data_IF_354798924728
#
_entry.id   IF_354798924728
#
_cell.length_a   1.000
_cell.length_b   1.000
_cell.length_c   1.000
_cell.angle_alpha   90.00
_cell.angle_beta   90.00
_cell.angle_gamma   90.00
#
_symmetry.space_group_name_H-M   'P 1'
#
loop_
_entity.id
_entity.type
_entity.pdbx_description
1 polymer ?
#
# COMPACT_ATOMS: atom_id res chain seq x y z
N UNK A 1 8.35 29.19 16.00
CA UNK A 1 8.02 28.15 16.55
C UNK A 1 6.35 27.74 16.15
N UNK A 2 5.84 28.69 15.18
CA UNK A 2 4.50 28.69 14.58
C UNK A 2 4.83 27.73 13.14
N UNK A 3 5.92 28.01 12.52
CA UNK A 3 6.31 27.68 10.68
C UNK A 3 6.52 26.00 10.85
N UNK A 4 6.83 25.05 12.35
CA UNK A 4 7.40 23.95 11.96
C UNK A 4 6.33 23.63 12.51
N UNK A 5 4.99 23.90 13.07
CA UNK A 5 3.81 23.00 13.40
C UNK A 5 2.57 23.23 12.11
N UNK A 6 2.59 24.81 11.47
CA UNK A 6 2.31 24.69 10.69
C UNK A 6 2.43 23.88 8.95
N UNK A 7 4.10 23.83 8.86
CA UNK A 7 4.57 22.74 8.01
C UNK A 7 3.94 20.92 8.21
N UNK A 8 4.22 20.46 9.76
CA UNK A 8 4.03 19.71 10.18
C UNK A 8 2.85 19.04 9.89
N UNK A 9 1.66 20.29 10.10
CA UNK A 9 0.25 19.94 9.99
C UNK A 9 -0.50 19.70 8.06
N UNK A 10 0.33 20.72 7.68
CA UNK A 10 0.50 20.57 5.84
C UNK A 10 0.78 19.71 5.81
N UNK A 11 1.69 18.61 5.87
CA UNK A 11 2.34 17.42 5.56
C UNK A 11 1.71 16.62 6.10
N UNK A 12 0.89 16.80 7.27
CA UNK A 12 0.09 15.79 7.58
C UNK A 12 -1.20 15.19 7.21
N UNK A 13 -2.06 16.62 6.61
CA UNK A 13 -2.83 16.75 6.13
C UNK A 13 -2.95 15.80 4.39
N UNK A 14 -1.63 16.47 4.10
CA UNK A 14 -0.99 16.13 2.60
C UNK A 14 -1.11 14.11 2.88
N UNK A 15 -0.40 13.05 3.30
CA UNK A 15 0.12 11.83 3.69
C UNK A 15 -1.64 11.57 4.53
N UNK A 16 -2.67 12.23 5.01
CA UNK A 16 -3.63 11.30 5.32
C UNK A 16 -4.70 11.69 3.92
N UNK A 17 -4.50 12.74 2.84
CA UNK A 17 -5.31 13.35 2.01
C UNK A 17 -4.81 11.94 1.13
N UNK A 18 -3.27 11.59 1.16
CA UNK A 18 -3.10 10.23 -0.16
C UNK A 18 -3.14 9.04 0.83
N UNK A 19 -3.16 8.75 1.82
CA UNK A 19 -3.14 7.29 2.67
C UNK A 19 -4.99 7.45 2.36
N UNK A 20 -5.87 8.30 1.84
CA UNK A 20 -6.97 7.64 1.70
C UNK A 20 -7.57 7.29 0.19
N UNK A 21 -7.12 8.84 -0.41
CA UNK A 21 -7.48 8.43 -2.10
C UNK A 21 -7.33 7.88 -2.94
N UNK A 22 -5.73 7.35 -2.86
CA UNK A 22 -5.16 6.41 -3.62
C UNK A 22 -5.74 5.06 -3.13
N UNK A 23 -5.53 4.92 -2.35
CA UNK A 23 -6.22 3.11 -1.88
C UNK A 23 -7.80 2.89 -2.21
N UNK A 24 -8.22 4.05 -1.65
CA UNK A 24 -9.73 4.07 -1.86
C UNK A 24 -10.57 4.05 -3.22
N UNK A 25 -9.44 4.77 -4.12
CA UNK A 25 -9.57 4.60 -5.60
C UNK A 25 -9.56 3.40 -6.32
N UNK A 26 -8.30 2.71 -6.11
CA UNK A 26 -8.26 1.35 -6.11
C UNK A 26 -9.30 0.48 -6.03
N UNK A 27 -9.45 0.47 -4.73
CA UNK A 27 -10.26 -0.40 -4.26
C UNK A 27 -11.83 -0.03 -4.72
N UNK A 28 -12.32 1.11 -5.16
CA UNK A 28 -13.63 0.78 -5.73
C UNK A 28 -13.33 0.95 -6.97
N UNK A 29 -11.70 0.44 -7.88
CA UNK A 29 -12.34 0.12 -9.37
C UNK A 29 -11.83 -1.16 -9.38
N UNK A 30 -11.14 -2.03 -8.19
CA UNK A 30 -11.41 -3.35 -8.13
C UNK A 30 -12.42 -3.86 -7.73
N UNK A 31 -13.35 -3.38 -7.01
CA UNK A 31 -14.03 -4.34 -6.51
C UNK A 31 -15.70 -3.80 -7.27
N UNK A 32 -15.69 -2.48 -7.44
CA UNK A 32 -16.68 -2.11 -8.23
C UNK A 32 -17.19 -1.93 -9.50
N UNK A 33 -15.99 -2.40 -10.36
CA UNK A 33 -16.27 -2.32 -11.70
C UNK A 33 -15.78 -3.47 -11.85
N UNK A 34 -14.40 -3.88 -11.87
CA UNK A 34 -13.45 -4.81 -12.28
C UNK A 34 -14.50 -6.39 -11.32
N UNK A 35 -14.13 -6.28 -10.56
CA UNK A 35 -14.73 -7.89 -10.00
C UNK A 35 -16.22 -8.49 -10.51
N UNK A 36 -17.29 -7.38 -10.73
CA UNK A 36 -18.56 -6.92 -11.40
C UNK A 36 -18.48 -8.16 -12.88
N UNK A 37 -17.76 -7.21 -13.79
CA UNK A 37 -17.23 -7.83 -14.80
C UNK A 37 -16.76 -9.42 -15.32
N UNK A 38 -15.42 -9.33 -14.05
CA UNK A 38 -15.16 -10.38 -14.06
C UNK A 38 -16.13 -11.65 -13.84
N UNK A 39 -17.08 -11.70 -12.99
CA UNK A 39 -18.12 -12.53 -12.60
C UNK A 39 -18.78 -12.93 -13.52
N UNK A 40 -19.13 -12.09 -14.26
CA UNK A 40 -20.01 -12.09 -15.54
C UNK A 40 -19.33 -12.59 -16.44
N UNK A 41 -18.29 -12.51 -17.25
CA UNK A 41 -17.74 -12.70 -17.76
C UNK A 41 -17.49 -14.30 -17.95
N UNK A 42 -16.85 -14.37 -16.97
CA UNK A 42 -16.43 -15.79 -16.47
C UNK A 42 -17.23 -16.88 -15.99
N UNK A 43 -18.19 -16.12 -16.16
CA UNK A 43 -19.85 -16.76 -15.71
C UNK A 43 -20.56 -17.33 -17.34
N UNK A 44 -19.91 -16.52 -18.27
CA UNK A 44 -20.42 -16.54 -19.43
C UNK A 44 -19.75 -17.75 -20.39
N UNK A 45 -20.47 -18.79 -21.02
CA UNK A 45 -19.91 -20.20 -21.87
C UNK A 45 -19.14 -19.48 -22.90
N UNK A 46 -19.58 -18.31 -23.54
CA UNK A 46 -19.01 -17.65 -24.46
C UNK A 46 -17.40 -17.15 -24.33
N UNK A 47 -17.11 -16.76 -23.47
CA UNK A 47 -16.25 -16.41 -22.69
C UNK A 47 -15.27 -17.04 -21.81
N UNK A 48 -15.78 -17.69 -21.34
CA UNK A 48 -15.30 -18.43 -20.21
C UNK A 48 -14.01 -19.12 -20.79
N UNK A 49 -13.79 -19.62 -22.07
CA UNK A 49 -12.22 -20.25 -23.02
C UNK A 49 -11.64 -19.29 -23.34
N UNK A 50 -11.68 -17.72 -23.28
CA UNK A 50 -11.25 -16.80 -23.88
C UNK A 50 -10.04 -16.43 -22.76
N UNK A 51 -9.26 -15.68 -23.22
CA UNK A 51 -8.07 -14.95 -22.42
C UNK A 51 -8.46 -13.68 -21.42
N UNK A 52 -10.26 -13.34 -21.88
CA UNK A 52 -10.32 -12.19 -21.23
C UNK A 52 -10.56 -12.28 -19.65
N UNK A 53 -11.04 -13.37 -19.35
CA UNK A 53 -11.47 -13.58 -17.96
C UNK A 53 -9.91 -13.21 -16.89
N UNK A 54 -8.95 -14.42 -17.70
CA UNK A 54 -7.67 -14.11 -16.82
C UNK A 54 -7.08 -12.54 -17.08
N UNK A 55 -7.05 -11.80 -17.86
CA UNK A 55 -6.99 -10.53 -18.07
C UNK A 55 -7.57 -9.80 -17.18
N UNK A 56 -9.02 -9.68 -16.97
CA UNK A 56 -9.56 -9.10 -16.03
C UNK A 56 -9.05 -9.40 -14.17
N UNK A 57 -8.78 -10.87 -14.35
CA UNK A 57 -8.40 -11.21 -13.12
C UNK A 57 -6.66 -10.95 -12.08
N UNK A 58 -6.00 -10.56 -13.63
CA UNK A 58 -4.41 -10.13 -13.76
C UNK A 58 -4.90 -8.17 -13.30
N UNK A 59 -6.27 -7.64 -13.40
CA UNK A 59 -6.14 -6.48 -13.41
C UNK A 59 -6.64 -6.13 -12.29
N UNK A 60 -7.63 -6.84 -11.56
CA UNK A 60 -8.56 -6.88 -10.16
C UNK A 60 -6.97 -7.17 -9.39
N UNK A 61 -5.91 -7.89 -9.56
CA UNK A 61 -4.83 -8.52 -8.46
C UNK A 61 -3.69 -7.01 -8.63
N UNK A 62 -3.58 -6.37 -9.75
CA UNK A 62 -2.77 -4.98 -9.83
C UNK A 62 -3.40 -4.18 -8.91
N UNK A 63 -4.48 -3.73 -8.99
CA UNK A 63 -5.28 -2.88 -8.21
C UNK A 63 -5.53 -3.17 -6.42
N UNK A 64 -5.77 -4.20 -6.14
CA UNK A 64 -4.98 -4.52 -4.95
C UNK A 64 -3.79 -4.72 -4.36
N UNK A 65 -2.67 -5.05 -5.45
CA UNK A 65 -1.35 -4.20 -5.15
C UNK A 65 -1.34 -3.18 -5.15
N UNK A 66 -1.87 -2.00 -6.02
CA UNK A 66 -1.58 -0.55 -6.16
C UNK A 66 -2.29 -0.08 -4.45
N UNK A 67 -3.49 -0.87 -4.24
CA UNK A 67 -4.22 -0.22 -2.15
C UNK A 67 -3.09 -0.50 -1.44
N UNK A 68 -2.06 -1.55 -1.66
CA UNK A 68 -1.88 -2.25 -0.38
C UNK A 68 -0.53 -1.73 -0.52
N UNK A 69 0.15 -1.16 -1.65
CA UNK A 69 1.63 -0.47 -1.38
C UNK A 69 1.57 1.15 -1.57
N UNK A 70 0.40 2.03 -1.45
CA UNK A 70 -0.52 2.91 -1.65
C UNK A 70 -0.40 2.83 0.12
N UNK A 71 -1.09 1.86 1.47
CA UNK A 71 -0.86 1.91 2.40
C UNK A 71 0.31 1.78 3.11
N UNK A 72 1.19 1.12 2.72
CA UNK A 72 2.50 0.66 3.17
C UNK A 72 3.52 1.65 2.94
N UNK A 73 3.18 2.71 1.87
CA UNK A 73 4.03 4.20 1.34
C UNK A 73 3.46 4.90 2.90
N UNK A 74 2.27 5.12 2.87
CA UNK A 74 1.78 6.19 3.84
C UNK A 74 2.18 5.56 4.93
N UNK A 75 1.98 4.46 5.15
CA UNK A 75 3.17 4.28 6.68
C UNK A 75 4.61 4.46 7.16
N UNK A 76 5.01 3.86 5.68
CA UNK A 76 6.51 4.60 5.95
C UNK A 76 6.81 6.23 6.12
N UNK A 77 6.00 6.67 5.40
CA UNK A 77 6.53 8.51 5.15
C UNK A 77 5.54 8.85 6.43
N UNK A 78 4.89 8.11 6.75
CA UNK A 78 3.91 8.75 8.47
C UNK A 78 5.32 8.69 9.22
N UNK A 79 5.80 7.35 9.46
CA UNK A 79 7.59 7.18 10.87
C UNK A 79 8.14 7.73 10.36
N UNK A 80 8.61 7.79 9.15
CA UNK A 80 9.70 8.89 8.79
C UNK A 80 9.65 10.81 9.69
N UNK A 81 8.22 11.03 8.74
CA UNK A 81 8.00 12.69 8.94
C UNK A 81 7.26 12.92 10.49
N UNK A 82 7.07 11.89 11.35
CA UNK A 82 6.21 12.49 12.49
C UNK A 82 7.02 11.87 13.33
N UNK A 83 7.30 12.62 14.36
CA UNK A 83 8.01 12.29 15.89
C UNK A 83 7.11 11.39 16.59
N UNK A 84 5.71 12.37 16.61
CA UNK A 84 4.07 12.36 17.69
C UNK A 84 3.57 10.69 17.07
N UNK A 85 3.64 9.72 18.52
CA UNK A 85 2.41 8.71 18.07
C UNK A 85 1.30 9.47 17.37
N UNK A 86 0.48 9.94 17.81
CA UNK A 86 -0.66 10.37 17.21
C UNK A 86 -0.97 10.43 15.85
N UNK A 87 0.48 11.11 15.21
CA UNK A 87 -0.05 11.19 13.55
C UNK A 87 0.41 9.75 13.34
N UNK A 88 1.70 9.07 13.75
CA UNK A 88 1.55 7.90 13.17
C UNK A 88 0.08 6.89 13.40
N UNK A 89 -0.37 6.89 14.34
CA UNK A 89 -1.85 6.50 14.91
C UNK A 89 -2.64 6.44 14.17
N UNK A 90 -2.99 7.92 14.10
CA UNK A 90 -4.09 8.20 12.54
C UNK A 90 -3.81 7.78 10.90
N UNK A 91 -2.55 7.65 11.09
CA UNK A 91 -2.50 7.29 9.55
C UNK A 91 -2.42 5.94 9.49
N UNK A 92 -2.03 4.90 10.37
CA UNK A 92 -2.48 3.67 10.60
C UNK A 92 -3.89 3.44 10.73
N UNK A 93 -4.69 3.74 11.58
CA UNK A 93 -6.36 3.77 11.56
C UNK A 93 -7.22 4.17 10.32
N UNK A 94 -6.41 5.00 9.23
CA UNK A 94 -7.08 5.22 8.04
C UNK A 94 -6.82 4.42 7.66
N UNK A 95 -5.49 3.69 7.36
CA UNK A 95 -5.25 2.27 6.56
C UNK A 95 -5.65 0.81 6.90
N UNK A 96 -5.94 0.87 8.60
CA UNK A 96 -7.25 -0.34 8.48
C UNK A 96 -8.45 -0.07 8.85
N UNK A 97 -8.84 1.41 8.77
CA UNK A 97 -10.44 1.99 8.03
C UNK A 97 -10.62 1.46 6.26
N UNK A 98 -9.38 1.69 5.65
CA UNK A 98 -9.74 1.43 4.51
C UNK A 98 -9.75 -0.01 3.77
N UNK A 99 -8.99 -1.04 4.83
CA UNK A 99 -8.91 -2.53 4.56
C UNK A 99 -10.58 -2.59 5.33
N UNK A 100 -11.36 -1.91 6.28
CA UNK A 100 -12.59 -2.15 6.26
C UNK A 100 -13.50 -2.21 5.44
N UNK A 101 -13.07 -0.76 4.74
CA UNK A 101 -14.34 -0.12 3.49
C UNK A 101 -14.04 -1.43 2.44
N UNK A 102 -13.25 -1.49 1.69
CA UNK A 102 -12.81 -2.39 0.75
C UNK A 102 -13.14 -3.96 1.03
N UNK A 103 -13.30 -4.36 2.19
CA UNK A 103 -14.07 -5.48 2.35
C UNK A 103 -15.69 -5.20 2.69
N UNK A 104 -16.07 -4.27 3.31
CA UNK A 104 -17.72 -4.00 2.95
C UNK A 104 -18.12 -3.92 1.74
N UNK A 105 -17.24 -3.14 0.59
CA UNK A 105 -17.82 -3.30 -0.43
C UNK A 105 -17.70 -4.24 -1.22
N UNK A 106 -16.34 -5.10 -1.02
CA UNK A 106 -17.00 -6.32 -1.72
C UNK A 106 -17.80 -7.60 -1.08
N UNK A 107 -18.48 -7.27 0.22
CA UNK A 107 -19.05 -8.15 0.62
C UNK A 107 -20.70 -7.54 -0.01
N UNK A 108 -20.67 -6.09 -0.12
CA UNK A 108 -21.99 -6.00 -0.73
C UNK A 108 -22.13 -6.16 -2.45
N UNK A 109 -21.39 -5.89 -3.10
CA UNK A 109 -21.01 -6.53 -4.15
C UNK A 109 -21.54 -7.74 -4.61
N UNK A 110 -20.63 -8.92 -3.80
CA UNK A 110 -21.11 -10.12 -4.18
C UNK A 110 -22.37 -10.45 -3.49
N UNK A 111 -23.09 -9.51 -2.69
CA UNK A 111 -24.79 -10.00 -2.42
C UNK A 111 -25.10 -9.45 -3.85
N UNK A 112 -25.08 -8.29 -4.55
CA UNK A 112 -25.57 -7.78 -5.37
C UNK A 112 -25.87 -8.42 -6.90
N UNK A 113 -24.07 -9.28 -7.18
CA UNK A 113 -23.96 -10.10 -8.20
C UNK A 113 -24.62 -11.09 -8.37
N UNK A 114 -24.35 -11.80 -7.43
CA UNK A 114 -23.86 -13.22 -7.22
C UNK A 114 -25.42 -13.87 -6.30
N UNK A 115 -25.97 -13.13 -5.83
CA UNK A 115 -27.51 -13.13 -4.59
C UNK A 115 -27.10 -14.36 -3.53
N UNK A 116 -25.67 -14.08 -3.24
CA UNK A 116 -25.33 -15.26 -2.08
C UNK A 116 -25.81 -14.57 -0.77
N UNK A 117 -26.20 -15.49 0.05
CA UNK A 117 -26.61 -15.44 1.36
C UNK A 117 -26.02 -14.50 2.17
N UNK A 118 -26.24 -13.39 2.63
CA UNK A 118 -25.61 -12.40 3.62
C UNK A 118 -24.72 -13.31 4.87
N UNK A 119 -24.93 -14.14 5.31
CA UNK A 119 -24.48 -14.87 6.52
C UNK A 119 -22.83 -15.49 6.41
N UNK A 120 -23.04 -16.44 4.84
CA UNK A 120 -21.93 -16.70 4.76
C UNK A 120 -20.92 -16.19 4.01
N UNK A 121 -21.33 -14.96 3.45
CA UNK A 121 -20.42 -14.26 2.76
C UNK A 121 -19.83 -13.10 4.07
N UNK A 122 -20.19 -12.92 4.99
CA UNK A 122 -20.05 -12.27 6.53
C UNK A 122 -18.52 -13.13 7.09
N UNK A 123 -18.84 -14.59 7.54
CA UNK A 123 -17.76 -15.23 7.70
C UNK A 123 -16.56 -15.13 6.93
N UNK A 124 -16.79 -15.56 5.68
CA UNK A 124 -15.51 -15.28 4.67
C UNK A 124 -14.43 -13.55 4.60
N UNK A 125 -15.69 -12.66 4.36
CA UNK A 125 -15.39 -11.20 4.76
C UNK A 125 -14.12 -11.07 6.08
N UNK A 126 -14.56 -11.74 7.19
CA UNK A 126 -13.97 -11.36 8.38
C UNK A 126 -12.85 -11.93 8.50
N UNK A 127 -12.41 -13.20 8.12
CA UNK A 127 -11.15 -14.22 7.35
C UNK A 127 -10.62 -13.24 6.60
N UNK A 128 -10.64 -12.86 5.48
CA UNK A 128 -9.93 -11.86 4.58
C UNK A 128 -9.40 -10.62 5.42
N UNK A 129 -10.48 -9.87 6.28
CA UNK A 129 -10.14 -9.19 6.87
C UNK A 129 -8.87 -9.01 8.07
N UNK A 130 -9.26 -9.58 9.14
CA UNK A 130 -8.10 -10.31 9.90
C UNK A 130 -7.30 -11.06 8.90
N UNK A 131 -6.72 -11.39 8.07
CA UNK A 131 -5.14 -11.58 7.33
C UNK A 131 -4.97 -10.63 6.75
N UNK A 132 -5.39 -9.22 6.27
CA UNK A 132 -5.21 -8.13 5.42
C UNK A 132 -4.91 -7.46 6.96
N UNK A 133 -5.40 -7.45 8.13
CA UNK A 133 -5.06 -6.32 9.04
C UNK A 133 -3.75 -7.22 9.71
N UNK A 134 -3.43 -8.61 9.58
CA UNK A 134 -2.77 -8.99 10.15
C UNK A 134 -1.13 -8.81 9.03
N UNK A 135 -1.29 -8.86 8.19
CA UNK A 135 0.07 -8.45 7.04
C UNK A 135 -0.13 -6.96 7.13
N UNK A 136 -0.86 -6.07 7.49
CA UNK A 136 -0.57 -4.42 7.93
C UNK A 136 0.05 -4.54 9.06
N UNK A 137 -0.18 -5.26 10.04
CA UNK A 137 1.03 -5.24 10.75
C UNK A 137 1.89 -5.72 11.35
N UNK A 138 2.01 -6.86 10.19
CA UNK A 138 3.75 -7.11 9.87
C UNK A 138 4.66 -5.92 8.69
N UNK A 139 3.35 -5.34 8.38
CA UNK A 139 4.23 -4.23 7.11
C UNK A 139 4.71 -2.49 8.43
N UNK A 140 3.99 -2.65 9.38
CA UNK A 140 3.73 -1.70 10.42
C UNK A 140 5.53 -2.08 11.41
N UNK A 141 5.53 -3.01 11.58
CA UNK A 141 6.78 -3.68 12.65
C UNK A 141 7.40 -3.78 11.28
N UNK A 142 7.69 -4.21 10.26
CA UNK A 142 8.85 -4.18 9.66
C UNK A 142 9.56 -2.04 9.13
N UNK A 143 8.55 -1.54 8.80
CA UNK A 143 8.70 -0.05 9.03
C UNK A 143 9.24 0.46 9.72
N UNK A 144 8.35 0.34 11.07
CA UNK A 144 9.32 0.96 12.28
C UNK A 144 10.40 0.35 12.26
N UNK A 145 11.19 -1.00 12.63
CA UNK A 145 12.88 -1.48 12.83
C UNK A 145 13.15 -0.86 11.73
N UNK A 146 13.13 -0.85 10.19
CA UNK A 146 13.86 -0.13 9.50
C UNK A 146 14.37 0.94 9.49
N UNK A 147 13.15 1.33 9.02
CA UNK A 147 13.28 3.37 9.38
C UNK A 147 13.69 3.60 10.75
N UNK A 148 14.13 2.79 11.73
CA UNK A 148 14.14 3.15 13.47
C UNK A 148 15.50 4.46 13.18
N UNK A 149 16.72 3.79 12.65
CA UNK A 149 17.79 4.47 12.45
C UNK A 149 18.00 5.77 11.57
N UNK A 150 17.06 5.84 10.82
CA UNK A 150 16.72 6.82 9.89
C UNK A 150 16.01 7.94 10.95
N UNK A 151 14.74 7.44 11.59
CA UNK A 151 14.39 8.20 12.78
C UNK A 151 15.41 8.61 13.34
N UNK A 152 16.16 8.27 14.10
CA UNK A 152 17.05 8.71 15.69
C UNK A 152 18.03 9.80 14.51
N UNK A 153 18.32 9.39 13.07
CA UNK A 153 19.46 10.31 13.00
C UNK A 153 18.74 11.98 12.33
N UNK A 154 17.29 11.55 12.00
CA UNK A 154 16.73 12.49 11.80
C UNK A 154 16.45 13.56 13.42
N UNK A 155 16.32 12.82 14.28
CA UNK A 155 16.22 13.61 15.70
C UNK A 155 17.58 14.61 15.95
N UNK A 156 18.35 13.43 15.83
CA UNK A 156 20.00 13.97 16.53
C UNK A 156 20.21 15.11 15.56
N UNK A 157 19.40 15.63 13.84
CA UNK A 157 20.00 16.78 13.15
C UNK A 157 19.14 17.36 13.48
N UNK A 158 17.78 17.63 13.50
CA UNK A 158 16.65 18.28 13.98
C UNK A 158 17.47 19.18 15.63
N UNK A 159 17.80 18.18 16.36
CA UNK A 159 18.20 18.51 17.94
C UNK A 159 19.47 19.55 17.83
N UNK A 160 20.28 19.26 16.61
CA UNK A 160 21.90 19.59 15.99
C UNK A 160 21.50 21.61 15.47
N UNK A 161 20.46 21.22 14.86
CA UNK A 161 20.25 22.88 14.10
C UNK A 161 19.20 23.69 14.99
N UNK A 162 18.42 22.59 15.81
CA UNK A 162 18.00 23.56 16.90
C UNK A 162 18.71 24.66 18.08
N UNK A 163 20.00 23.61 17.63
CA UNK A 163 21.04 24.08 19.13
C UNK A 163 21.93 25.55 17.93
N UNK A 164 21.92 25.17 17.13
CA UNK A 164 22.88 26.10 16.08
C UNK A 164 22.10 27.98 15.24
N UNK A 165 20.68 27.67 15.80
CA UNK A 165 19.64 28.82 16.12
C UNK A 165 19.54 29.30 14.48
N UNK A 166 19.53 28.23 13.29
CA UNK A 166 19.81 28.13 12.41
C UNK A 166 17.94 28.10 11.57
N UNK A 167 17.39 29.31 11.46
CA UNK A 167 16.02 29.13 11.11
C UNK A 167 15.73 29.08 9.66
N UNK A 168 17.02 29.34 9.31
CA UNK A 168 16.45 28.95 7.69
C UNK A 168 17.35 27.81 7.16
N UNK A 169 17.82 26.94 7.61
CA UNK A 169 17.87 25.39 7.68
C UNK A 169 17.27 24.82 6.69
N UNK A 170 17.43 24.63 5.25
CA UNK A 170 16.46 24.00 5.09
C UNK A 170 16.10 22.50 4.80
N UNK A 171 15.53 22.69 5.98
CA UNK A 171 15.26 21.07 6.13
C UNK A 171 14.49 19.98 5.53
N UNK A 172 14.11 20.30 4.21
CA UNK A 172 13.38 19.76 2.98
C UNK A 172 14.62 19.51 2.47
N UNK A 173 15.61 20.35 2.05
CA UNK A 173 17.36 19.88 1.47
C UNK A 173 18.16 19.16 2.33
N UNK A 174 18.27 18.88 3.14
CA UNK A 174 19.25 18.36 4.12
C UNK A 174 18.50 17.06 4.99
N UNK A 175 17.74 17.10 5.25
CA UNK A 175 16.37 15.79 5.78
C UNK A 175 15.33 15.80 4.71
N UNK A 176 15.39 16.40 3.25
CA UNK A 176 15.38 14.64 2.49
C UNK A 176 16.94 13.88 2.79
N UNK A 177 16.55 12.84 3.70
CA UNK A 177 17.29 11.32 3.21
C UNK A 177 16.99 10.82 1.84
N UNK A 178 17.34 11.87 1.22
CA UNK A 178 16.32 11.22 -0.56
C UNK A 178 16.90 12.07 -1.96
N UNK A 179 18.25 12.41 -1.74
CA UNK A 179 18.87 12.99 -2.80
C UNK A 179 19.20 12.13 -3.74
N UNK A 180 18.87 10.52 -3.08
CA UNK A 180 18.89 9.23 -3.76
C UNK A 180 17.86 8.86 -3.58
N UNK A 181 16.81 8.73 -3.75
CA UNK A 181 15.81 6.93 -4.06
C UNK A 181 16.49 6.01 -4.85
N UNK A 182 17.02 6.20 -5.29
CA UNK A 182 18.32 5.12 -6.07
C UNK A 182 19.16 4.71 -4.87
N UNK A 183 19.75 5.02 -4.21
CA UNK A 183 20.61 4.61 -3.13
C UNK A 183 20.07 3.68 -2.45
N UNK A 184 20.47 2.27 -2.19
CA UNK A 184 20.54 0.93 -1.51
C UNK A 184 20.19 1.12 -0.36
N UNK A 185 20.85 1.91 0.36
CA UNK A 185 20.91 2.57 1.91
C UNK A 185 19.89 3.31 2.25
N UNK A 186 18.71 3.68 1.81
CA UNK A 186 17.62 4.38 1.89
C UNK A 186 16.73 3.73 2.39
N UNK A 187 16.08 4.04 3.18
CA UNK A 187 15.53 3.83 4.28
C UNK A 187 14.23 2.95 3.55
N UNK A 188 13.35 3.99 2.72
CA UNK A 188 12.39 3.78 1.94
C UNK A 188 12.43 2.36 1.35
N UNK A 189 13.75 2.67 -0.01
CA UNK A 189 14.16 1.16 -0.36
C UNK A 189 13.71 0.41 0.18
N UNK A 190 14.98 0.35 1.63
CA UNK A 190 14.58 -1.47 2.27
C UNK A 190 13.81 -1.52 2.47
N UNK A 191 12.44 -0.70 3.47
CA UNK A 191 11.31 -1.04 3.45
C UNK A 191 10.18 -1.70 2.28
N UNK A 192 10.33 -1.14 1.33
CA UNK A 192 9.63 -1.54 -0.06
C UNK A 192 10.01 -2.81 -0.39
N UNK A 193 10.94 -3.06 -0.57
CA UNK A 193 11.67 -4.36 -0.96
C UNK A 193 11.58 -5.48 0.06
N UNK A 194 11.49 -5.20 1.33
CA UNK A 194 11.28 -6.72 2.63
C UNK A 194 9.90 -6.92 2.42
N UNK A 195 9.30 -5.24 2.21
CA UNK A 195 7.52 -5.54 1.98
C UNK A 195 6.86 -6.22 0.77
N UNK A 196 7.94 -5.80 -0.56
CA UNK A 196 7.33 -6.88 -1.49
C UNK A 196 7.80 -8.27 -1.32
N UNK A 197 9.29 -8.37 -1.01
CA UNK A 197 9.19 -10.00 -0.60
C UNK A 197 8.49 -10.83 0.15
N UNK A 198 8.20 -9.85 1.30
CA UNK A 198 6.90 -10.57 2.25
C UNK A 198 5.83 -10.97 1.43
N UNK A 199 5.08 -10.14 0.26
CA UNK A 199 4.12 -9.88 -0.14
C UNK A 199 4.09 -11.15 -0.70
N UNK A 200 4.89 -11.07 -1.58
CA UNK A 200 5.53 -12.51 -2.40
C UNK A 200 5.37 -13.63 -2.22
N UNK A 201 6.26 -13.79 -0.89
CA UNK A 201 6.18 -14.94 -0.03
C UNK A 201 4.87 -15.62 0.22
N UNK A 202 3.77 -14.36 0.91
CA UNK A 202 2.75 -14.71 1.13
C UNK A 202 1.94 -15.40 -0.03
N UNK A 203 1.87 -14.68 -0.75
CA UNK A 203 1.06 -14.64 -2.36
C UNK A 203 1.35 -16.30 -2.82
N UNK A 204 3.04 -16.24 -2.57
CA UNK A 204 3.18 -18.09 -3.65
C UNK A 204 2.63 -18.87 -2.39
N UNK A 205 3.08 -18.70 -0.73
CA UNK A 205 2.21 -19.82 -0.02
C UNK A 205 1.18 -20.26 0.27
N UNK A 206 -0.19 -18.82 -0.12
CA UNK A 206 -1.19 -19.15 0.09
C UNK A 206 -1.93 -20.09 -1.47
N UNK A 207 -1.19 -19.85 -2.58
CA UNK A 207 -0.84 -20.80 -4.07
C UNK A 207 -0.73 -21.42 -4.00
N UNK A 208 0.02 -21.92 -2.88
CA UNK A 208 1.24 -23.37 -2.77
C UNK A 208 -0.03 -23.88 -1.85
N UNK A 209 -0.95 -23.62 -0.81
CA UNK A 209 -1.49 -24.30 -0.29
C UNK A 209 -3.01 -24.34 -1.06
N UNK A 210 -3.45 -23.85 -1.83
CA UNK A 210 -4.50 -23.98 -2.85
C UNK A 210 -4.59 -25.22 -3.86
N UNK A 211 -2.94 -25.06 -4.53
CA UNK A 211 -2.61 -26.54 -5.29
C UNK A 211 -2.52 -27.22 -4.35
N UNK A 212 -1.71 -27.63 -3.54
CA UNK A 212 -2.07 -28.88 -2.79
C UNK A 212 -3.38 -29.65 -2.08
N UNK A 213 -4.30 -28.25 -2.00
CA UNK A 213 -6.09 -28.71 -1.45
C UNK A 213 -6.62 -29.21 -2.97
N UNK A 214 -6.04 -28.83 -4.33
CA UNK A 214 -6.67 -29.00 -5.70
C UNK A 214 -6.11 -30.03 -5.99
N UNK A 215 -4.99 -30.43 -5.87
CA UNK A 215 -4.45 -31.88 -6.76
C UNK A 215 -3.37 -31.54 -6.80
N UNK A 216 -2.82 -33.14 -7.69
CA UNK A 216 -1.69 -33.25 -9.09
C UNK A 216 -2.56 -32.50 -10.46
N UNK A 217 -1.46 -32.12 -11.12
CA UNK A 217 -1.98 -31.65 -12.20
C UNK A 217 -2.21 -32.52 -13.32
N UNK A 218 -3.29 -32.32 -14.19
CA UNK A 218 -3.38 -33.60 -14.98
C UNK A 218 -2.92 -33.59 -16.45
N UNK A 219 -2.34 -32.18 -17.28
CA UNK A 219 -1.72 -32.20 -18.38
C UNK A 219 -0.61 -30.79 -17.98
N UNK A 220 -0.06 -31.16 -19.23
CA UNK A 220 1.29 -29.87 -19.60
C UNK A 220 -0.11 -28.28 -19.17
N UNK A 221 -1.22 -28.11 -19.84
CA UNK A 221 -1.93 -26.91 -19.80
C UNK A 221 -1.86 -26.61 -17.90
N UNK A 222 -2.50 -27.41 -17.20
CA UNK A 222 -2.82 -27.06 -15.85
C UNK A 222 -1.19 -26.75 -15.10
N UNK A 223 -0.19 -27.45 -15.67
CA UNK A 223 1.40 -27.30 -15.39
C UNK A 223 1.79 -25.92 -15.67
N UNK A 224 1.37 -25.41 -17.21
CA UNK A 224 2.18 -23.74 -17.46
C UNK A 224 1.09 -22.84 -16.74
N UNK A 225 -0.60 -23.36 -16.10
CA UNK A 225 -1.27 -22.40 -16.09
C UNK A 225 -0.67 -21.96 -13.73
N UNK A 226 -0.07 -23.51 -13.68
CA UNK A 226 0.50 -23.52 -12.16
C UNK A 226 1.55 -22.66 -12.34
N UNK A 227 3.29 -22.44 -13.40
CA UNK A 227 3.93 -22.05 -13.10
C UNK A 227 3.55 -20.32 -13.96
N UNK A 228 2.66 -19.96 -14.50
CA UNK A 228 2.52 -18.37 -14.53
C UNK A 228 1.42 -17.80 -13.55
N UNK A 229 0.75 -18.71 -12.54
CA UNK A 229 0.45 -18.00 -11.57
C UNK A 229 1.49 -17.86 -10.34
N UNK A 230 2.42 -19.10 -9.57
CA UNK A 230 3.43 -18.12 -9.18
C UNK A 230 4.85 -17.42 -9.59
N UNK A 231 4.61 -17.03 -10.83
CA UNK A 231 5.53 -16.06 -11.70
C UNK A 231 4.54 -14.61 -11.03
N UNK A 232 3.35 -15.20 -11.90
CA UNK A 232 2.29 -13.63 -11.36
C UNK A 232 2.75 -13.53 -9.80
N UNK A 233 2.25 -14.22 -8.70
CA UNK A 233 2.59 -13.70 -7.53
C UNK A 233 4.21 -13.17 -7.24
N UNK A 234 4.86 -13.54 -7.75
CA UNK A 234 6.43 -13.19 -7.38
C UNK A 234 6.02 -11.92 -7.64
N UNK A 235 5.82 -11.55 -9.38
CA UNK A 235 5.35 -10.08 -9.93
C UNK A 235 4.64 -9.39 -8.90
N UNK A 236 3.84 -9.73 -8.66
CA UNK A 236 3.15 -8.83 -7.61
C UNK A 236 4.41 -8.15 -6.28
N UNK A 237 4.70 -8.99 -5.91
CA UNK A 237 5.90 -8.52 -4.59
C UNK A 237 6.50 -7.23 -5.66
N UNK A 238 7.04 -7.66 -6.85
CA UNK A 238 7.97 -7.00 -7.13
C UNK A 238 7.33 -5.35 -8.09
N UNK A 239 6.24 -5.49 -8.07
CA UNK A 239 4.81 -4.29 -8.44
C UNK A 239 4.63 -3.30 -7.30
N UNK A 240 4.38 -4.22 -5.54
CA UNK A 240 4.80 -3.20 -4.38
C UNK A 240 5.83 -2.54 -4.43
N UNK A 241 7.35 -3.26 -4.63
CA UNK A 241 7.93 -2.56 -4.63
C UNK A 241 8.43 -1.22 -5.29
N UNK A 242 7.86 -1.68 -6.47
CA UNK A 242 7.90 -0.01 -7.46
C UNK A 242 7.14 0.60 -7.38
N UNK A 243 5.48 0.05 -6.98
CA UNK A 243 4.57 1.70 -6.38
C UNK A 243 4.86 2.05 -5.28
N UNK A 244 6.06 1.58 -3.91
CA UNK A 244 5.79 2.09 -2.98
C UNK A 244 7.48 3.15 -3.16
N UNK A 245 7.96 2.72 -4.33
CA UNK A 245 8.85 4.08 -4.59
C UNK A 245 8.25 4.94 -5.28
N UNK A 246 7.52 4.65 -6.63
CA UNK A 246 6.81 5.54 -7.36
C UNK A 246 5.73 6.60 -6.28
N UNK A 247 5.19 6.38 -5.59
CA UNK A 247 4.44 7.02 -4.52
C UNK A 247 5.53 7.83 -3.89
N UNK A 248 6.20 7.14 -2.99
CA UNK A 248 7.50 7.81 -2.30
C UNK A 248 7.70 9.02 -2.80
N UNK A 249 7.97 8.63 -3.92
CA UNK A 249 8.74 9.91 -5.07
C UNK A 249 7.86 11.25 -5.29
N UNK A 250 6.72 10.45 -5.73
CA UNK A 250 5.48 11.59 -6.03
C UNK A 250 4.59 12.08 -5.01
N UNK A 251 4.67 11.60 -3.87
CA UNK A 251 4.18 12.43 -2.38
C UNK A 251 5.40 13.56 -2.43
N UNK A 252 6.47 12.94 -2.34
CA UNK A 252 7.67 14.07 -1.67
C UNK A 252 7.70 15.35 -3.15
N UNK A 253 7.72 15.05 -4.21
CA UNK A 253 7.44 16.29 -5.33
C UNK A 253 6.41 16.97 -4.70
N UNK A 254 5.16 16.13 -4.58
CA UNK A 254 3.74 17.18 -4.28
C UNK A 254 3.81 18.25 -2.51
N UNK A 255 4.91 17.41 -1.88
CA UNK A 255 5.40 18.16 -0.97
C UNK A 255 6.23 19.17 -1.30
N UNK A 256 7.19 19.19 -2.31
CA UNK A 256 8.02 19.86 -2.22
C UNK A 256 7.68 21.25 -3.27
N UNK A 257 6.26 20.89 -4.00
CA UNK A 257 5.85 22.08 -5.12
C UNK A 257 5.35 23.11 -4.56
N UNK A 258 5.69 23.11 -3.14
CA UNK A 258 4.62 24.33 -2.20
C UNK A 258 5.23 24.98 -1.01
N UNK A 259 6.30 25.70 -1.13
CA UNK A 259 7.07 26.29 -0.20
C UNK A 259 6.64 27.73 0.14
N UNK A 260 6.13 28.61 -1.25
CA UNK A 260 6.02 29.56 -1.31
C UNK A 260 4.11 30.17 -0.56
N UNK A 261 3.25 29.12 -0.74
CA UNK A 261 2.24 29.40 -0.10
C UNK A 261 2.32 29.15 1.53
N UNK A 262 3.53 29.24 1.83
CA UNK A 262 3.48 29.01 3.18
C UNK A 262 4.14 30.45 3.70
N UNK A 263 4.48 31.14 3.32
CA UNK A 263 4.99 32.92 3.98
C UNK A 263 4.13 33.86 3.42
N UNK A 264 2.98 33.39 2.47
CA UNK A 264 2.20 34.36 2.48
C UNK A 264 0.93 34.51 3.64
N UNK A 265 0.95 32.83 4.30
CA UNK A 265 -0.18 32.62 4.75
C UNK A 265 0.01 33.13 6.14
N UNK A 266 1.07 34.00 6.33
CA UNK A 266 1.66 34.33 7.74
C UNK A 266 1.65 35.54 8.01
N UNK A 267 1.21 36.70 7.26
CA UNK A 267 1.31 38.37 7.17
C UNK A 267 -0.72 38.49 7.22
#
# INVERSE_FOLDING_TARGET
MLENKLYAHTAFKRVCLFAVLVPLAAAIVSTCILSPVYTQVAADILYSNTMLPDVLGLAISLFDVIFAAAQYTAIAISVILFRKAAYRRAVLLISFGEIAVERALNLAVSVITNNSGTSSGLNITLVYFALEAFQLGICVLIVRFVCREATKKYVMLCVAARRLGDLEFNWISEIYPYRALHRVKNPIVKCGWIVGVIFAALKVMSRFIYDLSYGAPSGWNEVAQMIAGYLSDILCGVFIFLFVLLFATYFFKWLAKNPEQQVIAGE
#
